data_IF_631800218782
#
_entry.id   IF_631800218782
#
_cell.length_a   1.000
_cell.length_b   1.000
_cell.length_c   1.000
_cell.angle_alpha   90.00
_cell.angle_beta   90.00
_cell.angle_gamma   90.00
#
_symmetry.space_group_name_H-M   'P 1'
#
loop_
_entity.id
_entity.type
_entity.pdbx_description
1 polymer ?
#
# COMPACT_ATOMS: atom_id res chain seq x y z
N UNK A 1 -51.02 -15.07 -2.71
CA UNK A 1 -49.94 -14.85 -3.30
C UNK A 1 -48.85 -15.79 -3.33
N UNK A 2 -48.02 -16.89 -4.21
CA UNK A 2 -48.03 -16.62 -5.04
C UNK A 2 -46.45 -16.95 -5.80
N UNK A 3 -45.66 -17.64 -5.12
CA UNK A 3 -44.48 -18.01 -5.64
C UNK A 3 -44.39 -19.67 -6.57
N UNK A 4 -43.93 -19.10 -7.88
CA UNK A 4 -43.70 -20.40 -8.91
C UNK A 4 -42.28 -20.20 -9.51
N UNK A 5 -41.89 -21.34 -8.95
CA UNK A 5 -40.21 -22.04 -10.00
C UNK A 5 -40.95 -22.94 -10.51
N UNK A 6 -40.84 -22.57 -12.12
CA UNK A 6 -40.76 -23.82 -13.10
C UNK A 6 -39.38 -24.60 -13.16
N UNK A 7 -38.96 -25.45 -12.46
CA UNK A 7 -37.34 -26.09 -12.79
C UNK A 7 -37.87 -27.04 -13.81
N UNK A 8 -37.91 -26.64 -15.44
CA UNK A 8 -37.25 -28.27 -16.66
C UNK A 8 -36.07 -29.37 -15.91
N UNK A 9 -36.70 -30.23 -15.99
CA UNK A 9 -36.12 -31.59 -15.93
C UNK A 9 -34.82 -31.72 -17.87
N UNK A 10 -33.68 -31.69 -17.08
CA UNK A 10 -32.84 -32.64 -18.49
C UNK A 10 -32.82 -34.00 -17.98
N UNK A 11 -33.32 -34.46 -19.23
CA UNK A 11 -33.25 -35.90 -20.03
C UNK A 11 -32.39 -36.43 -20.10
N UNK A 12 -31.40 -37.40 -19.20
CA UNK A 12 -29.63 -38.39 -19.73
C UNK A 12 -30.38 -39.11 -20.82
N UNK A 13 -29.60 -39.26 -21.58
CA UNK A 13 -29.28 -40.45 -22.76
C UNK A 13 -27.59 -40.47 -22.86
N UNK A 14 -26.69 -41.18 -22.82
CA UNK A 14 -25.85 -42.23 -22.96
C UNK A 14 -26.10 -43.37 -22.90
N UNK A 15 -26.24 -44.78 -24.03
CA UNK A 15 -24.67 -45.22 -24.15
C UNK A 15 -24.67 -45.74 -25.59
N UNK A 16 -23.74 -45.99 -26.33
CA UNK A 16 -22.75 -46.81 -26.55
C UNK A 16 -22.64 -47.29 -28.00
N UNK A 17 -21.10 -48.66 -27.41
CA UNK A 17 -20.39 -48.61 -28.71
C UNK A 17 -19.91 -48.98 -29.97
N UNK A 18 -18.14 -48.71 -30.89
CA UNK A 18 -17.73 -49.43 -31.06
C UNK A 18 -16.96 -48.92 -32.39
N UNK A 19 -15.51 -48.98 -32.31
CA UNK A 19 -14.20 -49.28 -33.27
C UNK A 19 -14.36 -49.84 -34.89
N UNK A 20 -13.68 -49.22 -35.59
CA UNK A 20 -12.07 -49.95 -35.39
C UNK A 20 -10.43 -49.21 -35.96
N UNK A 21 -9.90 -49.45 -35.34
CA UNK A 21 -8.08 -48.84 -35.70
C UNK A 21 -7.54 -48.89 -37.36
N UNK A 22 -7.15 -48.15 -37.36
CA UNK A 22 -5.38 -48.29 -38.17
C UNK A 22 -5.22 -47.06 -38.81
N UNK A 23 -3.69 -47.02 -38.54
CA UNK A 23 -2.58 -46.55 -39.38
C UNK A 23 -2.56 -45.08 -38.90
N UNK A 24 -1.05 -44.36 -39.01
CA UNK A 24 0.49 -44.57 -39.42
C UNK A 24 1.13 -43.83 -40.49
N UNK A 25 1.90 -43.35 -40.25
CA UNK A 25 2.91 -42.20 -41.29
C UNK A 25 3.48 -40.85 -40.67
N UNK A 26 4.59 -40.61 -40.42
CA UNK A 26 4.79 -38.91 -40.26
C UNK A 26 5.23 -38.48 -41.37
N UNK A 27 5.25 -37.40 -40.87
CA UNK A 27 5.75 -35.93 -41.83
C UNK A 27 5.56 -34.31 -41.83
N UNK A 28 6.17 -33.60 -40.92
CA UNK A 28 6.48 -32.25 -41.38
C UNK A 28 5.63 -30.95 -41.36
N UNK A 29 6.14 -29.67 -41.36
CA UNK A 29 6.35 -28.76 -41.22
C UNK A 29 4.89 -28.22 -40.77
N UNK A 30 5.24 -27.34 -39.69
CA UNK A 30 5.76 -25.62 -39.60
C UNK A 30 4.37 -24.81 -39.95
N UNK A 31 3.87 -24.23 -38.72
CA UNK A 31 3.72 -22.58 -39.17
C UNK A 31 2.81 -22.23 -38.09
N UNK A 32 3.24 -20.94 -37.11
CA UNK A 32 2.51 -20.21 -36.56
C UNK A 32 1.44 -19.12 -37.34
N UNK A 33 0.22 -18.83 -37.23
CA UNK A 33 0.16 -17.34 -37.19
C UNK A 33 -0.69 -17.58 -35.43
N UNK A 34 -0.64 -16.64 -34.87
CA UNK A 34 -1.48 -15.82 -33.60
C UNK A 34 -2.67 -15.24 -34.68
N UNK A 35 -4.35 -15.93 -34.51
CA UNK A 35 -5.12 -15.03 -34.61
C UNK A 35 -5.87 -14.19 -33.44
N UNK A 36 -5.50 -12.85 -33.66
CA UNK A 36 -6.14 -12.02 -33.61
C UNK A 36 -7.74 -12.26 -33.04
N UNK A 37 -8.16 -11.78 -31.74
CA UNK A 37 -9.69 -11.54 -31.78
C UNK A 37 -10.06 -10.46 -30.19
N UNK A 38 -9.83 -9.10 -31.24
CA UNK A 38 -9.90 -8.09 -30.27
C UNK A 38 -10.52 -7.19 -30.56
N UNK A 39 -12.33 -6.92 -30.36
CA UNK A 39 -13.16 -5.85 -31.15
C UNK A 39 -12.73 -4.47 -30.52
N UNK A 40 -12.42 -4.06 -31.47
CA UNK A 40 -12.02 -2.65 -31.52
C UNK A 40 -13.84 -2.16 -31.07
N UNK A 41 -13.75 -0.86 -30.10
CA UNK A 41 -14.79 0.11 -30.21
C UNK A 41 -14.30 1.21 -30.05
N UNK A 42 -14.61 2.27 -31.45
CA UNK A 42 -14.15 3.49 -31.55
C UNK A 42 -14.47 4.94 -30.38
N UNK A 43 -14.40 5.50 -30.53
CA UNK A 43 -14.01 7.08 -30.06
C UNK A 43 -15.67 7.78 -30.33
N UNK A 44 -15.63 8.29 -29.79
CA UNK A 44 -15.68 10.22 -29.18
C UNK A 44 -15.33 10.75 -28.33
N UNK A 45 -14.38 12.03 -28.57
CA UNK A 45 -14.11 12.95 -28.19
C UNK A 45 -15.41 14.28 -27.82
N UNK A 46 -15.24 14.90 -26.87
CA UNK A 46 -16.22 15.78 -26.23
C UNK A 46 -15.60 16.49 -24.90
N UNK A 47 -15.29 17.41 -25.81
CA UNK A 47 -13.74 18.73 -25.11
C UNK A 47 -14.99 19.65 -24.01
N UNK A 48 -14.44 19.55 -23.00
CA UNK A 48 -14.45 20.58 -21.71
C UNK A 48 -13.53 21.03 -21.20
N UNK A 49 -12.64 21.81 -21.73
CA UNK A 49 -11.36 22.62 -20.94
C UNK A 49 -12.24 23.75 -20.05
N UNK A 50 -12.40 23.61 -18.30
CA UNK A 50 -12.50 24.30 -17.40
C UNK A 50 -11.27 24.30 -16.32
N UNK A 51 -10.20 25.40 -16.66
CA UNK A 51 -9.39 25.61 -15.54
C UNK A 51 -9.94 26.75 -14.40
N UNK A 52 -10.27 26.85 -13.75
CA UNK A 52 -11.03 27.44 -13.13
C UNK A 52 -9.52 28.28 -11.73
N UNK A 53 -9.87 29.20 -12.58
CA UNK A 53 -8.60 30.42 -12.26
C UNK A 53 -9.08 30.97 -10.57
N UNK A 54 -7.82 30.24 -9.92
CA UNK A 54 -8.11 30.66 -8.36
C UNK A 54 -6.85 30.21 -7.53
N UNK A 55 -5.66 30.64 -8.19
CA UNK A 55 -4.44 30.11 -7.41
C UNK A 55 -3.56 31.17 -7.52
N UNK A 56 -3.53 32.59 -6.80
CA UNK A 56 -2.94 33.69 -6.39
C UNK A 56 -3.44 34.64 -5.57
N UNK A 57 -2.17 35.10 -4.67
CA UNK A 57 -2.65 35.23 -2.90
C UNK A 57 -2.17 34.07 -2.36
N UNK A 58 -0.62 33.92 -1.43
CA UNK A 58 0.32 35.07 -0.98
C UNK A 58 1.79 34.76 -1.20
N UNK A 59 2.61 35.04 -1.51
CA UNK A 59 4.30 35.39 -1.06
C UNK A 59 4.45 36.34 -0.83
N UNK A 60 4.18 36.43 0.91
CA UNK A 60 5.82 37.23 1.49
C UNK A 60 6.49 36.66 3.14
N UNK A 61 7.31 35.98 2.63
CA UNK A 61 8.62 36.70 3.52
C UNK A 61 8.58 37.36 4.83
N UNK A 62 9.57 36.61 5.42
CA UNK A 62 10.00 37.27 6.66
C UNK A 62 10.66 36.49 7.67
N UNK A 63 12.19 36.47 7.67
CA UNK A 63 13.38 36.84 8.02
C UNK A 63 13.26 36.02 9.64
N UNK A 64 14.43 35.24 10.02
CA UNK A 64 15.28 35.50 11.43
C UNK A 64 15.23 33.75 11.26
N UNK A 65 16.36 33.59 11.27
CA UNK A 65 17.82 33.29 11.98
C UNK A 65 18.10 33.92 12.69
N UNK A 66 18.41 32.76 14.37
CA UNK A 66 18.23 32.97 15.35
C UNK A 66 19.47 31.50 15.72
N UNK A 67 20.54 31.92 15.27
CA UNK A 67 21.54 31.70 15.53
C UNK A 67 21.63 30.76 17.38
N UNK A 68 22.20 29.82 16.89
CA UNK A 68 22.83 28.91 18.36
C UNK A 68 24.12 29.31 18.42
N UNK A 69 24.11 29.34 19.47
CA UNK A 69 25.66 29.39 20.23
C UNK A 69 26.13 29.10 21.48
N UNK A 70 26.83 27.88 21.65
CA UNK A 70 28.15 27.78 22.44
C UNK A 70 28.83 26.17 21.81
N UNK A 71 29.75 26.84 21.39
CA UNK A 71 31.02 25.82 21.19
C UNK A 71 32.19 26.68 21.60
N UNK A 72 32.49 26.65 23.09
CA UNK A 72 33.52 26.83 23.68
C UNK A 72 34.14 25.46 24.20
N UNK A 73 35.02 25.21 23.86
CA UNK A 73 36.06 24.13 23.96
C UNK A 73 36.90 24.81 24.84
N UNK A 74 37.73 24.30 26.13
CA UNK A 74 38.77 25.18 26.63
C UNK A 74 38.44 24.75 28.02
N UNK A 75 40.01 24.30 28.13
CA UNK A 75 40.65 23.92 29.84
C UNK A 75 40.70 22.03 30.10
N UNK A 76 41.11 21.88 29.76
CA UNK A 76 42.29 20.63 30.56
C UNK A 76 42.68 21.16 32.04
N UNK A 77 42.49 20.53 32.87
CA UNK A 77 43.53 19.96 33.77
C UNK A 77 43.81 19.26 35.36
N UNK A 78 44.28 18.07 35.19
CA UNK A 78 44.44 17.02 36.24
C UNK A 78 44.29 17.81 37.77
N UNK A 79 43.69 16.36 38.56
CA UNK A 79 44.34 16.70 39.52
C UNK A 79 43.59 15.85 40.77
N UNK A 80 43.63 15.04 41.29
CA UNK A 80 43.81 14.52 43.24
C UNK A 80 42.33 13.91 43.13
N UNK A 81 43.06 12.10 43.37
CA UNK A 81 42.23 11.36 43.58
C UNK A 81 41.75 11.29 45.65
N UNK A 82 40.80 10.86 45.96
CA UNK A 82 40.34 10.34 46.91
C UNK A 82 39.36 9.29 46.68
N UNK A 83 39.80 7.86 47.44
CA UNK A 83 39.02 6.68 47.86
C UNK A 83 37.54 6.96 49.00
N UNK A 84 36.47 6.38 48.71
CA UNK A 84 35.49 6.28 49.59
C UNK A 84 34.51 5.53 49.69
N UNK A 85 34.11 4.57 50.65
CA UNK A 85 33.95 3.01 50.30
C UNK A 85 32.06 3.47 50.43
N UNK A 86 31.23 2.12 49.92
CA UNK A 86 29.93 2.46 49.74
C UNK A 86 29.64 2.54 50.69
N UNK A 87 28.04 3.27 50.86
CA UNK A 87 27.07 3.05 51.37
C UNK A 87 25.47 3.27 50.53
N UNK A 88 24.47 2.29 51.34
CA UNK A 88 23.44 2.17 50.87
C UNK A 88 21.96 2.97 50.65
N UNK A 89 21.43 2.58 49.83
CA UNK A 89 19.86 2.71 50.15
C UNK A 89 18.74 4.06 49.72
N UNK A 90 18.30 3.76 48.01
CA UNK A 90 17.41 4.81 47.62
C UNK A 90 16.84 3.63 46.62
N UNK A 91 15.86 2.96 47.02
CA UNK A 91 15.12 2.51 46.70
C UNK A 91 13.85 2.90 46.01
N UNK A 92 13.96 4.02 44.88
CA UNK A 92 12.74 4.67 44.42
C UNK A 92 12.32 3.83 43.20
N UNK A 93 11.39 2.73 43.80
CA UNK A 93 10.32 1.86 42.82
C UNK A 93 9.64 3.57 42.61
N UNK A 94 9.44 3.93 41.18
CA UNK A 94 8.71 4.98 40.44
C UNK A 94 7.80 3.45 39.32
N UNK A 95 6.52 2.91 40.08
CA UNK A 95 6.20 2.34 39.48
C UNK A 95 4.75 3.25 39.14
N UNK A 96 4.93 4.18 38.90
CA UNK A 96 4.21 5.27 37.70
C UNK A 96 3.66 4.80 36.07
N UNK A 97 2.79 3.32 36.55
CA UNK A 97 2.10 2.68 35.61
C UNK A 97 0.79 3.27 34.91
N UNK A 98 1.58 4.55 33.99
CA UNK A 98 0.29 5.41 33.40
C UNK A 98 -0.53 4.44 32.44
N UNK A 99 -1.25 3.78 33.07
CA UNK A 99 -2.12 2.34 31.81
C UNK A 99 -2.67 3.86 31.12
N UNK A 100 -2.53 4.36 30.37
CA UNK A 100 -2.72 4.56 28.97
C UNK A 100 -3.78 3.76 28.42
N UNK A 101 -4.84 3.40 28.65
CA UNK A 101 -6.09 2.92 28.05
C UNK A 101 -5.77 3.28 26.51
N UNK A 102 -5.31 2.94 25.85
CA UNK A 102 -4.98 2.39 24.45
C UNK A 102 -5.98 1.95 23.39
N UNK A 103 -6.32 3.59 22.72
CA UNK A 103 -7.46 3.73 21.60
C UNK A 103 -7.71 2.30 20.66
N UNK A 104 -8.62 1.59 20.67
CA UNK A 104 -8.28 0.36 19.66
C UNK A 104 -7.89 0.98 18.52
N UNK A 105 -7.07 0.28 18.21
CA UNK A 105 -6.68 0.39 16.46
C UNK A 105 -7.20 -0.42 15.79
N UNK A 106 -7.21 0.59 14.20
CA UNK A 106 -7.65 -0.32 13.11
C UNK A 106 -6.59 -1.64 12.54
N UNK A 107 -7.34 -2.86 12.13
CA UNK A 107 -6.47 -3.29 12.10
C UNK A 107 -6.14 -3.53 10.39
N UNK A 108 -4.93 -3.31 9.27
CA UNK A 108 -4.78 -3.12 8.38
C UNK A 108 -4.86 -4.97 7.52
N UNK A 109 -5.79 -5.20 7.09
CA UNK A 109 -6.38 -7.23 7.20
C UNK A 109 -5.21 -7.65 5.65
N UNK A 110 -5.26 -6.44 4.33
CA UNK A 110 -4.82 -7.30 3.74
C UNK A 110 -3.99 -5.75 2.34
N UNK A 111 -3.56 -5.95 1.40
CA UNK A 111 -3.30 -5.29 0.64
C UNK A 111 -2.71 -5.99 -0.77
N UNK A 112 -3.69 -5.71 -1.63
CA UNK A 112 -3.49 -6.34 -3.24
C UNK A 112 -3.52 -4.85 -3.98
N UNK A 113 -3.54 -5.80 -5.11
CA UNK A 113 -3.13 -5.06 -6.47
C UNK A 113 -4.17 -5.16 -7.61
N UNK A 114 -4.39 -4.64 -8.44
CA UNK A 114 -4.86 -5.32 -9.79
C UNK A 114 -4.07 -4.38 -10.81
N UNK A 115 -3.31 -5.05 -11.98
CA UNK A 115 -2.51 -3.77 -12.60
C UNK A 115 -3.00 -4.18 -14.51
N UNK A 116 -3.55 -3.36 -15.37
CA UNK A 116 -3.38 -3.14 -16.73
C UNK A 116 -2.29 -2.49 -17.03
N UNK A 117 -2.72 -2.57 -18.99
CA UNK A 117 -1.54 -1.77 -19.44
C UNK A 117 -1.76 0.11 -18.98
N UNK A 118 -2.31 0.48 -18.65
CA UNK A 118 -3.30 1.98 -18.52
C UNK A 118 -3.08 2.54 -16.84
N UNK A 119 -3.13 1.47 -15.64
CA UNK A 119 -2.78 2.10 -14.83
C UNK A 119 -2.86 0.65 -13.75
N UNK A 120 -2.38 0.80 -12.44
CA UNK A 120 -1.93 0.30 -11.55
C UNK A 120 -2.84 0.79 -10.14
N UNK A 121 -3.82 -0.54 -9.55
CA UNK A 121 -4.14 -0.08 -8.45
C UNK A 121 -4.47 -0.99 -7.49
N UNK A 122 -3.54 -0.43 -6.39
CA UNK A 122 -3.46 -1.02 -5.10
C UNK A 122 -4.57 -0.84 -4.21
N UNK A 123 -4.90 -1.94 -3.15
CA UNK A 123 -5.93 -1.23 -2.45
C UNK A 123 -5.56 -1.94 -1.08
N UNK A 124 -5.81 -1.41 0.13
CA UNK A 124 -5.88 -1.72 1.39
C UNK A 124 -6.64 -1.88 2.12
N UNK A 125 -7.57 -3.05 2.95
CA UNK A 125 -8.40 -3.40 3.36
C UNK A 125 -7.69 -2.60 4.48
N UNK A 126 -8.97 -2.28 5.54
CA UNK A 126 -9.10 -1.47 6.72
C UNK A 126 -10.32 -2.15 7.51
N UNK A 127 -10.30 -2.62 8.26
CA UNK A 127 -11.35 -2.46 9.19
C UNK A 127 -12.14 -1.58 10.07
N UNK A 128 -11.68 -0.16 9.88
CA UNK A 128 -12.85 0.82 10.28
C UNK A 128 -12.21 2.08 9.49
N UNK A 129 -12.35 3.37 9.83
CA UNK A 129 -12.43 4.61 9.23
C UNK A 129 -10.95 4.88 9.91
N UNK A 130 -10.18 5.09 8.81
CA UNK A 130 -8.63 5.55 9.55
C UNK A 130 -8.47 7.11 8.60
N UNK A 131 -7.83 7.98 9.41
CA UNK A 131 -7.43 9.66 8.93
C UNK A 131 -6.29 8.78 8.17
N UNK A 132 -5.63 9.33 6.72
CA UNK A 132 -4.70 8.98 6.31
C UNK A 132 -4.11 10.18 5.75
N UNK A 133 -2.48 10.22 5.60
CA UNK A 133 -1.84 11.06 4.78
C UNK A 133 -0.66 10.53 4.01
N UNK A 134 -0.24 11.11 3.10
CA UNK A 134 0.03 10.31 1.45
C UNK A 134 1.03 11.48 1.31
N UNK A 135 1.99 11.29 0.26
CA UNK A 135 3.07 11.80 -0.53
C UNK A 135 4.05 11.14 -0.80
N UNK A 136 5.18 11.93 -1.86
CA UNK A 136 5.53 10.97 -2.89
C UNK A 136 7.30 11.34 -2.44
N UNK A 137 8.06 10.46 -2.12
CA UNK A 137 9.38 10.57 -2.08
C UNK A 137 10.63 10.15 -3.25
N UNK A 138 11.56 11.07 -3.04
CA UNK A 138 12.28 10.65 -4.40
C UNK A 138 13.89 9.76 -3.96
N UNK A 139 14.01 9.75 -5.19
CA UNK A 139 15.56 9.07 -4.70
C UNK A 139 16.06 8.12 -3.24
N UNK A 140 15.33 6.67 -4.04
CA UNK A 140 14.31 6.26 -5.27
C UNK A 140 12.64 6.90 -5.39
N UNK A 141 12.15 6.89 -6.36
CA UNK A 141 11.31 7.60 -6.32
C UNK A 141 9.65 6.14 -5.63
N UNK A 142 9.04 7.10 -4.82
CA UNK A 142 8.20 5.91 -3.66
C UNK A 142 6.69 6.82 -4.33
N UNK A 143 5.83 6.15 -3.82
CA UNK A 143 4.62 6.93 -3.37
C UNK A 143 4.46 6.18 -1.67
N UNK A 144 3.88 7.19 -0.82
CA UNK A 144 3.48 6.47 0.56
C UNK A 144 2.10 6.85 1.12
N UNK A 145 1.58 5.86 1.55
CA UNK A 145 0.74 6.50 2.70
C UNK A 145 0.35 5.87 4.03
N UNK A 146 0.25 6.92 5.19
CA UNK A 146 0.09 6.40 6.60
C UNK A 146 -1.22 6.62 6.75
N UNK A 147 -1.35 5.31 7.14
CA UNK A 147 -2.36 5.45 7.75
C UNK A 147 -2.07 5.49 9.29
N UNK A 148 -3.02 6.55 9.98
CA UNK A 148 -3.02 6.95 11.50
C UNK A 148 -3.78 6.07 12.65
N UNK A 149 -3.96 5.81 13.49
CA UNK A 149 -4.79 4.58 14.60
C UNK A 149 -4.69 3.48 13.70
N UNK A 150 -3.73 2.99 13.12
CA UNK A 150 -3.77 1.53 12.65
C UNK A 150 -2.91 0.69 12.84
N UNK A 151 -2.53 -0.25 13.08
CA UNK A 151 -1.90 -1.69 13.22
C UNK A 151 -1.87 -2.55 12.29
N UNK A 152 -0.66 -3.13 11.23
CA UNK A 152 -0.55 -3.96 10.79
C UNK A 152 -0.53 -5.61 10.88
N UNK A 153 -1.70 -6.60 10.23
CA UNK A 153 -1.51 -7.06 10.90
C UNK A 153 -0.78 -8.19 10.66
N UNK A 154 -0.44 -9.54 11.24
CA UNK A 154 1.03 -10.23 11.36
C UNK A 154 1.77 -10.51 9.81
N UNK A 155 0.15 -11.28 9.58
CA UNK A 155 0.74 -12.01 7.98
C UNK A 155 1.44 -10.58 6.90
N UNK A 156 0.82 -9.42 7.21
CA UNK A 156 1.32 -8.61 6.10
C UNK A 156 2.81 -8.07 7.12
N UNK A 157 3.21 -8.34 7.67
CA UNK A 157 4.74 -7.42 8.16
C UNK A 157 5.91 -8.47 7.80
N UNK A 158 7.08 -7.59 7.21
CA UNK A 158 8.25 -8.20 7.37
C UNK A 158 7.95 -8.86 5.60
N UNK A 159 7.00 -8.85 4.78
CA UNK A 159 6.46 -9.51 3.38
C UNK A 159 6.44 -8.12 2.01
N UNK A 160 7.57 -8.04 1.45
CA UNK A 160 7.25 -7.22 0.45
C UNK A 160 5.69 -8.17 -0.69
N UNK A 161 5.16 -7.23 -1.29
CA UNK A 161 4.24 -7.58 -2.50
C UNK A 161 4.81 -7.74 -3.58
N UNK A 162 5.50 -8.44 -4.30
CA UNK A 162 5.53 -7.85 -5.68
C UNK A 162 4.42 -7.70 -6.73
N UNK A 163 4.63 -6.69 -7.35
CA UNK A 163 4.14 -6.15 -8.34
C UNK A 163 4.66 -6.38 -9.33
N UNK A 164 5.01 -7.18 -10.39
CA UNK A 164 5.47 -7.42 -11.40
C UNK A 164 4.49 -6.60 -12.88
N UNK A 165 4.17 -5.62 -12.87
CA UNK A 165 3.89 -4.49 -14.27
C UNK A 165 5.19 -3.31 -14.60
N UNK A 166 4.75 -2.68 -15.41
CA UNK A 166 5.28 -1.19 -15.94
C UNK A 166 5.62 -0.27 -14.92
N UNK A 167 4.66 -0.03 -13.90
CA UNK A 167 4.37 1.26 -13.10
C UNK A 167 4.82 0.96 -11.42
N UNK A 168 4.65 -0.33 -11.29
CA UNK A 168 5.29 -0.83 -9.66
C UNK A 168 6.22 -1.22 -9.84
N UNK A 169 7.28 -1.77 -8.91
CA UNK A 169 8.11 -2.85 -8.61
C UNK A 169 7.69 -3.46 -7.10
N UNK A 170 6.96 -3.27 -6.96
CA UNK A 170 6.03 -3.33 -5.10
C UNK A 170 5.66 -2.59 -4.19
N UNK A 171 4.78 -3.66 -3.55
CA UNK A 171 4.03 -2.38 -2.23
C UNK A 171 5.02 -3.40 -0.83
N UNK A 172 5.50 -2.32 -0.27
CA UNK A 172 5.57 -2.68 1.12
C UNK A 172 4.99 -2.25 2.31
N UNK A 173 5.04 -2.69 3.93
CA UNK A 173 4.02 -2.39 4.50
C UNK A 173 4.00 -2.50 5.73
N UNK A 174 4.33 -1.94 6.51
CA UNK A 174 5.17 -1.71 8.16
C UNK A 174 4.98 -0.89 9.17
N UNK A 175 4.86 -1.22 10.05
CA UNK A 175 5.08 -0.45 11.43
C UNK A 175 5.33 0.91 11.66
N UNK A 176 5.23 1.96 11.21
CA UNK A 176 6.12 2.92 11.05
C UNK A 176 6.05 3.98 12.47
N UNK A 177 5.34 4.00 13.08
CA UNK A 177 4.97 4.10 14.79
C UNK A 177 3.84 3.13 15.14
N UNK A 178 3.66 3.24 16.66
CA UNK A 178 3.04 2.37 17.58
C UNK A 178 1.55 2.04 16.48
N UNK A 179 0.72 3.19 16.22
CA UNK A 179 -0.56 3.48 16.16
C UNK A 179 -0.48 4.29 14.48
N UNK A 180 0.86 3.94 13.59
CA UNK A 180 0.72 4.48 12.30
C UNK A 180 1.47 2.99 11.44
N UNK A 181 0.63 3.11 10.73
CA UNK A 181 0.93 1.52 9.21
C UNK A 181 1.20 2.84 8.17
N UNK A 182 3.08 2.57 7.66
CA UNK A 182 3.10 2.92 6.70
C UNK A 182 3.30 2.39 5.50
N UNK A 183 2.49 2.20 4.08
CA UNK A 183 2.02 1.81 3.19
C UNK A 183 3.05 2.61 1.94
N UNK A 184 4.13 1.51 1.30
CA UNK A 184 5.36 2.21 0.53
C UNK A 184 4.95 1.46 -0.90
N UNK A 185 4.72 1.99 -2.05
CA UNK A 185 4.36 1.68 -3.45
C UNK A 185 6.02 2.03 -4.58
N UNK A 186 6.82 0.74 -4.65
CA UNK A 186 8.38 1.33 -5.31
C UNK A 186 7.37 1.66 -6.30
N UNK A 187 7.55 2.82 -7.01
CA UNK A 187 7.94 3.09 -8.57
C UNK A 187 8.93 3.05 -9.59
N UNK A 188 8.51 2.31 -10.69
CA UNK A 188 9.16 2.32 -11.95
C UNK A 188 8.80 3.52 -12.94
N UNK A 189 8.03 4.24 -12.98
CA UNK A 189 7.38 5.17 -13.90
C UNK A 189 5.93 5.58 -13.11
N UNK A 190 5.76 6.83 -13.10
CA UNK A 190 4.58 7.66 -12.25
C UNK A 190 3.99 8.90 -13.03
N UNK A 191 3.12 9.03 -13.87
CA UNK A 191 2.55 10.39 -14.22
C UNK A 191 1.68 10.74 -12.66
N UNK A 192 0.62 10.40 -12.85
CA UNK A 192 -0.42 10.97 -11.50
C UNK A 192 -0.61 10.01 -11.01
N UNK A 193 -1.47 10.60 -9.72
CA UNK A 193 -2.03 9.25 -8.95
C UNK A 193 -3.08 9.75 -8.09
N UNK A 194 -4.30 9.12 -7.65
CA UNK A 194 -5.52 9.92 -6.69
C UNK A 194 -5.29 8.89 -5.61
N UNK A 195 -5.43 8.99 -4.33
CA UNK A 195 -5.58 8.02 -3.23
C UNK A 195 -7.13 8.50 -2.72
N UNK A 196 -8.19 7.71 -2.44
CA UNK A 196 -9.12 7.79 -1.96
C UNK A 196 -9.97 6.35 -1.22
N UNK A 197 -11.21 7.05 -0.54
CA UNK A 197 -11.82 5.94 0.30
C UNK A 197 -13.13 5.19 -0.63
N UNK A 198 -13.34 4.23 -0.23
CA UNK A 198 -14.73 3.36 -0.24
C UNK A 198 -14.92 2.65 0.92
N UNK A 199 -16.61 2.78 0.89
CA UNK A 199 -17.09 2.16 2.24
C UNK A 199 -17.58 1.27 1.68
N UNK A 200 -18.29 0.33 3.04
CA UNK A 200 -18.80 -1.19 2.96
C UNK A 200 -17.94 -2.10 1.56
N UNK A 201 -17.16 -2.84 2.24
CA UNK A 201 -16.13 -2.46 3.27
C UNK A 201 -15.14 -1.56 3.22
N UNK A 202 -14.33 -0.78 4.20
CA UNK A 202 -13.89 0.39 4.72
C UNK A 202 -12.16 0.09 3.58
N UNK A 203 -11.95 0.77 2.87
CA UNK A 203 -10.75 0.66 2.14
C UNK A 203 -10.19 2.03 1.75
N UNK A 204 -8.99 1.88 1.58
CA UNK A 204 -8.36 2.97 1.07
C UNK A 204 -7.59 2.37 -0.12
N UNK A 205 -8.20 3.25 -1.55
CA UNK A 205 -7.18 3.19 -3.13
C UNK A 205 -6.63 3.93 -3.73
#
# INVERSE_FOLDING_TARGET
MGVRYLSLTRPHSTPDPALPRRGGGPGRAATHPWVTFWPMIRSRQGMARHIPAGWLIVLALLSAVLTWPAMIEAAAQSGRSVEGKPSASAKATQSGGSTTVASPLWLIRDIRHWSNPSYTRVVIDVDGEVQYRFGRLHNPDRLYVDLLGAQLASQLQGRPLAVPDHMLRGVRAGQNQPDVVRVVLDLKALGDYHVFTMSAPYRLV
#
